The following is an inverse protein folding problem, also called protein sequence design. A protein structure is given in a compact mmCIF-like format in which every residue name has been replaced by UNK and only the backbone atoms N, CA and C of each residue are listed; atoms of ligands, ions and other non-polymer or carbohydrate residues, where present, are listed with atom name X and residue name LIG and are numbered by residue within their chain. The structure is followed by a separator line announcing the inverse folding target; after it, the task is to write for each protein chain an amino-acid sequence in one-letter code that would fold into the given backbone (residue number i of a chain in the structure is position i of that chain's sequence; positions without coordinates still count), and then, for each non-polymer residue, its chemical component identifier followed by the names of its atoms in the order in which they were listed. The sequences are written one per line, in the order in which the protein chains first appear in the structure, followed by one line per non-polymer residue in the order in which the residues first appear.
data_IF_663756189913
#
_entry.id   IF_663756189913
#
_cell.length_a   1.000
_cell.length_b   1.000
_cell.length_c   1.000
_cell.angle_alpha   90.00
_cell.angle_beta   90.00
_cell.angle_gamma   90.00
#
_symmetry.space_group_name_H-M   'P 1'
#
loop_
_entity.id
_entity.type
_entity.pdbx_description
1 polymer ?
#
# COMPACT_ATOMS: atom_id res chain seq x y z
N UNK A 1 -10.84 4.24 11.58
CA UNK A 1 -11.08 4.80 10.53
C UNK A 1 -10.88 6.20 10.45
N UNK A 2 -9.78 7.14 10.32
CA UNK A 2 -10.38 8.36 10.16
C UNK A 2 -9.56 9.03 9.06
N UNK A 3 -10.09 10.03 8.10
CA UNK A 3 -9.45 10.22 6.23
C UNK A 3 -8.73 11.40 6.74
N UNK A 4 -8.00 11.56 8.05
CA UNK A 4 -6.92 12.50 8.55
C UNK A 4 -5.59 11.80 8.29
N UNK A 5 -5.51 10.32 8.45
CA UNK A 5 -4.59 9.28 7.96
C UNK A 5 -4.04 9.96 6.54
N UNK A 6 -4.77 9.86 5.55
CA UNK A 6 -4.60 9.47 4.54
C UNK A 6 -3.78 10.99 3.82
N UNK A 7 -3.28 12.14 4.70
CA UNK A 7 -1.89 12.86 4.80
C UNK A 7 -1.02 12.45 5.32
N UNK A 8 -0.67 11.39 5.47
CA UNK A 8 0.51 10.97 6.10
C UNK A 8 1.17 9.36 5.56
N UNK A 9 -0.26 8.90 5.39
CA UNK A 9 -0.23 7.17 4.23
C UNK A 9 -0.32 8.23 3.19
N UNK A 10 0.91 7.88 2.49
CA UNK A 10 0.53 7.84 0.86
C UNK A 10 2.15 7.24 0.49
N UNK A 11 2.09 6.80 -0.23
CA UNK A 11 2.78 5.56 -1.60
C UNK A 11 3.61 4.22 -0.70
N UNK A 12 2.42 3.24 -0.11
CA UNK A 12 2.59 2.69 0.68
C UNK A 12 2.97 1.59 -0.05
N UNK A 13 2.40 1.20 -1.44
CA UNK A 13 2.85 0.25 -2.36
C UNK A 13 4.51 0.57 -2.13
N UNK A 14 5.58 1.63 -1.77
CA UNK A 14 6.85 1.34 -1.66
C UNK A 14 7.45 1.81 -1.08
N UNK A 15 6.87 2.69 0.35
CA UNK A 15 7.34 2.82 2.05
C UNK A 15 7.16 1.92 2.63
N UNK A 16 5.77 1.00 2.72
CA UNK A 16 5.44 -0.51 3.51
C UNK A 16 6.42 -1.34 3.75
N UNK A 17 6.62 -2.15 4.37
CA UNK A 17 7.49 -3.32 4.70
C UNK A 17 6.39 -4.38 5.15
N UNK A 18 5.59 -4.24 5.42
CA UNK A 18 4.89 -5.87 5.67
C UNK A 18 3.96 -5.91 3.93
N UNK A 19 4.01 -7.09 4.26
CA UNK A 19 2.72 -7.89 2.66
C UNK A 19 1.36 -7.35 3.43
N UNK A 20 0.95 -7.31 4.38
CA UNK A 20 -0.74 -7.69 4.86
C UNK A 20 -1.09 -6.23 5.47
N UNK A 21 -1.99 -5.79 5.76
CA UNK A 21 -2.30 -4.43 6.33
C UNK A 21 -3.51 -3.43 5.50
N UNK A 22 -3.83 -2.75 6.17
CA UNK A 22 -4.84 -1.91 5.29
C UNK A 22 -4.16 -0.49 5.40
N UNK A 23 -3.98 0.44 3.75
CA UNK A 23 -4.05 1.60 3.25
C UNK A 23 -4.69 2.62 3.06
N UNK A 24 -4.48 3.84 4.19
CA UNK A 24 -5.39 4.48 3.82
C UNK A 24 -4.67 5.90 3.34
N UNK A 25 -4.48 5.29 1.72
CA UNK A 25 -4.29 6.52 1.29
C UNK A 25 -5.86 7.82 0.26
N UNK A 26 -5.28 8.92 0.18
CA UNK A 26 -5.96 9.38 -0.83
C UNK A 26 -6.33 8.78 -2.11
N UNK A 27 -7.85 8.61 -2.57
CA UNK A 27 -8.36 7.90 -3.66
C UNK A 27 -7.49 8.54 -4.57
N UNK A 28 -7.32 9.85 -4.77
CA UNK A 28 -7.06 10.58 -6.19
C UNK A 28 -5.42 11.06 -5.95
N UNK A 29 -4.56 10.60 -5.75
CA UNK A 29 -3.16 10.27 -5.29
C UNK A 29 -2.60 9.05 -4.83
N UNK A 30 -1.19 9.40 -4.64
CA UNK A 30 -0.63 8.32 -4.57
C UNK A 30 -0.17 7.23 -5.43
N UNK A 31 0.67 6.01 -5.11
CA UNK A 31 1.07 4.86 -6.07
C UNK A 31 0.04 3.83 -6.59
N UNK A 32 0.11 3.62 -8.07
CA UNK A 32 -1.42 3.06 -8.79
C UNK A 32 -0.93 1.57 -8.49
N UNK A 33 -0.76 0.80 -7.43
CA UNK A 33 -0.59 -0.93 -7.97
C UNK A 33 -1.85 -0.69 -7.66
N UNK A 34 -2.01 -1.97 -7.61
CA UNK A 34 -3.26 -3.31 -7.44
C UNK A 34 -4.07 -2.90 -6.07
N UNK A 35 -4.78 -2.45 -5.85
CA UNK A 35 -5.41 -2.50 -4.29
C UNK A 35 -4.30 -1.90 -3.01
N UNK A 36 -3.53 -1.33 -3.73
CA UNK A 36 -2.11 -0.21 -3.22
C UNK A 36 -1.37 -1.75 -2.68
N UNK A 37 -0.92 -3.00 -3.32
CA UNK A 37 -0.39 -3.50 -3.16
C UNK A 37 1.26 -3.21 -3.19
N UNK A 38 2.09 -4.21 -2.59
CA UNK A 38 3.35 -3.66 -2.67
C UNK A 38 3.84 -4.05 -3.92
N UNK A 39 5.30 -2.95 -4.58
CA UNK A 39 5.89 -3.18 -5.51
C UNK A 39 7.37 -4.11 -5.30
N UNK A 40 6.94 -5.12 -5.52
CA UNK A 40 7.67 -6.47 -4.99
C UNK A 40 8.39 -7.40 -6.21
N UNK A 41 9.56 -8.07 -6.81
CA UNK A 41 9.78 -9.15 -7.24
C UNK A 41 10.30 -10.06 -6.38
N UNK A 42 10.20 -10.08 -5.17
CA UNK A 42 10.23 -10.65 -4.02
C UNK A 42 8.73 -11.89 -3.79
N UNK A 43 8.50 -12.87 -4.08
CA UNK A 43 7.68 -13.78 -3.83
C UNK A 43 7.39 -14.43 -2.91
N UNK A 44 8.62 -14.78 -1.97
CA UNK A 44 8.68 -15.25 -0.69
C UNK A 44 7.49 -14.44 0.15
N UNK A 45 6.61 -15.59 0.89
CA UNK A 45 5.42 -16.12 1.55
C UNK A 45 4.00 -14.76 0.82
N UNK A 46 3.86 -14.60 -0.29
CA UNK A 46 2.51 -14.27 -0.66
C UNK A 46 1.79 -15.30 -1.18
N UNK A 47 0.37 -14.93 -1.02
CA UNK A 47 -0.57 -15.80 -1.05
C UNK A 47 -0.79 -15.34 -2.93
N UNK A 48 -0.23 -13.96 -3.27
CA UNK A 48 -1.19 -14.05 -4.90
C UNK A 48 0.47 -13.08 -4.64
N UNK A 49 1.08 -13.03 -6.62
CA UNK A 49 1.75 -12.09 -7.52
C UNK A 49 1.15 -11.40 -8.54
#
# INVERSE_FOLDING_TARGET
MVLSNAKTEIDLAFTRKELKGLSYENAFGGSTSFLRRRYTKDLSDVDIA
#
